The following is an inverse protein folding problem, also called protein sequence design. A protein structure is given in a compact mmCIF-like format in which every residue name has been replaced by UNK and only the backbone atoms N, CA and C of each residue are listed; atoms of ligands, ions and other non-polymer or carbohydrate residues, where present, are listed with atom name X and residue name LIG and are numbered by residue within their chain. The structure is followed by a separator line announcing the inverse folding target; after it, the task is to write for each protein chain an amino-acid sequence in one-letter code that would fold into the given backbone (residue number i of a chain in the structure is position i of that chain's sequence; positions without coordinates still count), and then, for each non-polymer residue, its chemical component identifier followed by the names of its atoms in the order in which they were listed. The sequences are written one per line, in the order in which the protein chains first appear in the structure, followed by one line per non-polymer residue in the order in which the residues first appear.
data_IF_360995738982
#
_entry.id   IF_360995738982
#
_cell.length_a   1.000
_cell.length_b   1.000
_cell.length_c   1.000
_cell.angle_alpha   90.00
_cell.angle_beta   90.00
_cell.angle_gamma   90.00
#
_symmetry.space_group_name_H-M   'P 1'
#
loop_
_entity.id
_entity.type
_entity.pdbx_description
1 polymer ?
#
# COMPACT_ATOMS: atom_id res chain seq x y z
N UNK A 1 5.76 -13.80 -11.29
CA UNK A 1 6.49 -13.58 -12.02
C UNK A 1 8.39 -14.55 -12.01
N UNK A 2 8.79 -14.78 -12.68
CA UNK A 2 10.11 -15.26 -12.98
C UNK A 2 10.97 -13.84 -13.30
N UNK A 3 12.19 -13.31 -12.66
CA UNK A 3 12.62 -12.53 -12.79
C UNK A 3 13.77 -12.72 -13.36
N UNK A 4 14.34 -13.72 -13.59
CA UNK A 4 15.38 -14.18 -14.07
C UNK A 4 15.71 -14.64 -15.86
N UNK A 5 14.09 -14.93 -15.95
CA UNK A 5 12.98 -15.80 -17.12
C UNK A 5 13.08 -14.46 -17.85
N UNK A 6 12.78 -13.39 -17.25
CA UNK A 6 12.46 -11.71 -17.92
C UNK A 6 13.85 -11.48 -18.41
N UNK A 7 14.65 -11.24 -17.21
CA UNK A 7 16.10 -10.92 -17.35
C UNK A 7 16.35 -11.29 -19.12
N UNK A 8 16.17 -12.84 -19.22
CA UNK A 8 16.79 -13.35 -20.52
C UNK A 8 16.09 -12.97 -21.65
N UNK A 9 14.62 -12.61 -21.74
CA UNK A 9 13.63 -12.58 -22.72
C UNK A 9 13.93 -11.24 -22.92
N UNK A 10 13.97 -10.25 -22.39
CA UNK A 10 14.04 -8.90 -22.20
C UNK A 10 14.59 -8.57 -23.68
N UNK A 11 15.90 -8.23 -23.90
CA UNK A 11 16.07 -8.14 -24.78
C UNK A 11 15.72 -8.17 -26.57
N UNK A 12 14.94 -9.70 -26.30
CA UNK A 12 14.32 -10.16 -27.89
C UNK A 12 12.90 -9.49 -27.61
N UNK A 13 12.20 -9.40 -26.26
CA UNK A 13 10.85 -8.68 -26.57
C UNK A 13 10.70 -7.31 -27.01
N UNK A 14 12.07 -6.29 -26.74
CA UNK A 14 12.00 -4.74 -26.81
C UNK A 14 12.73 -4.70 -28.42
N UNK A 15 13.61 -5.56 -28.77
CA UNK A 15 14.26 -4.89 -30.37
C UNK A 15 13.54 -4.08 -30.97
N UNK A 16 12.27 -4.55 -31.63
CA UNK A 16 12.11 -4.50 -32.48
C UNK A 16 11.16 -2.66 -31.73
N UNK A 17 11.43 -2.26 -30.66
CA UNK A 17 10.55 -1.06 -30.13
C UNK A 17 11.82 -0.33 -29.20
N UNK A 18 13.15 -0.39 -29.15
CA UNK A 18 14.51 0.40 -28.86
C UNK A 18 14.86 1.00 -30.33
N UNK A 19 15.08 2.35 -30.11
CA UNK A 19 15.87 2.87 -31.52
C UNK A 19 17.39 2.67 -31.84
N UNK A 20 17.70 2.35 -33.20
CA UNK A 20 19.15 1.45 -33.68
C UNK A 20 20.03 2.60 -33.03
N UNK A 21 20.45 3.68 -32.60
CA UNK A 21 21.19 4.34 -31.81
C UNK A 21 21.64 4.15 -30.63
N UNK A 22 20.58 3.66 -29.65
CA UNK A 22 20.29 3.40 -27.92
C UNK A 22 21.74 1.97 -28.05
N UNK A 23 22.10 2.38 -26.85
CA UNK A 23 22.85 1.18 -26.86
C UNK A 23 22.72 0.50 -25.74
N UNK A 24 21.87 0.69 -24.91
CA UNK A 24 21.29 0.41 -23.77
C UNK A 24 19.83 0.62 -23.71
N UNK A 25 18.97 -0.40 -23.20
CA UNK A 25 17.61 0.35 -22.66
C UNK A 25 17.32 -0.34 -20.69
N UNK A 26 16.70 0.27 -20.07
CA UNK A 26 16.47 0.17 -18.55
C UNK A 26 14.94 -0.01 -18.37
N UNK A 27 14.54 -1.11 -17.72
CA UNK A 27 13.43 -1.23 -17.21
C UNK A 27 12.92 -1.66 -15.73
N UNK A 28 12.12 -1.55 -15.16
CA UNK A 28 11.40 -1.99 -13.99
C UNK A 28 10.69 -3.12 -13.88
N UNK A 29 11.00 -3.87 -12.70
CA UNK A 29 9.86 -4.59 -12.94
C UNK A 29 8.32 -4.31 -11.54
N UNK A 30 6.76 -5.08 -12.06
CA UNK A 30 6.50 -4.58 -11.11
C UNK A 30 4.99 -6.36 -11.25
N UNK A 31 6.00 -6.39 -9.99
CA UNK A 31 5.25 -7.99 -9.18
C UNK A 31 4.53 -8.01 -7.94
N UNK A 32 5.03 -8.85 -7.33
CA UNK A 32 4.71 -9.45 -6.20
C UNK A 32 5.57 -8.86 -4.99
N UNK A 33 6.76 -8.37 -5.32
CA UNK A 33 7.71 -7.84 -4.58
C UNK A 33 8.27 -5.77 -4.68
N UNK A 34 8.23 -5.90 -3.76
CA UNK A 34 8.87 -4.26 -3.33
C UNK A 34 9.75 -3.91 -4.62
N UNK A 35 9.77 -2.53 -4.85
CA UNK A 35 10.86 -2.10 -5.38
C UNK A 35 11.86 -1.58 -4.58
N UNK A 36 12.75 -2.00 -4.86
CA UNK A 36 14.04 -1.35 -3.95
C UNK A 36 14.82 -0.11 -4.79
N UNK A 37 15.00 1.06 -3.22
CA UNK A 37 15.92 2.26 -3.89
C UNK A 37 17.87 1.83 -4.09
N UNK A 38 18.12 2.55 -4.58
CA UNK A 38 19.79 2.24 -4.89
C UNK A 38 20.27 2.35 -2.91
N UNK A 39 19.45 2.90 -2.19
CA UNK A 39 19.93 2.60 -0.76
C UNK A 39 19.40 1.24 -0.39
N UNK A 40 19.02 0.43 -0.76
CA UNK A 40 18.51 -0.61 0.00
C UNK A 40 16.94 -0.48 0.40
N UNK A 41 16.18 0.75 0.84
CA UNK A 41 14.80 0.82 1.27
C UNK A 41 13.62 0.95 0.02
N UNK A 42 12.87 0.10 0.35
CA UNK A 42 11.54 -0.61 -0.29
C UNK A 42 10.90 1.17 -1.08
N UNK A 43 10.74 0.90 -1.96
CA UNK A 43 10.34 2.97 -2.33
C UNK A 43 8.55 2.15 -3.11
N UNK A 44 7.42 2.88 -2.83
CA UNK A 44 6.44 2.99 -3.40
C UNK A 44 6.31 3.70 -4.86
N UNK A 45 6.05 2.94 -6.07
CA UNK A 45 6.05 3.09 -7.08
C UNK A 45 5.17 4.39 -7.76
N UNK A 46 5.98 5.13 -8.70
CA UNK A 46 5.12 6.40 -8.98
C UNK A 46 3.73 5.68 -9.89
N UNK A 47 2.67 6.20 -10.38
CA UNK A 47 1.67 5.95 -11.37
C UNK A 47 2.01 6.33 -12.84
N UNK A 48 1.95 5.44 -14.15
CA UNK A 48 2.97 6.04 -15.29
C UNK A 48 2.13 5.97 -16.51
N UNK A 49 2.27 6.53 -17.44
CA UNK A 49 1.59 6.41 -18.69
C UNK A 49 2.74 5.51 -19.93
N UNK A 50 1.75 4.91 -20.79
CA UNK A 50 2.79 3.98 -21.76
C UNK A 50 1.71 3.16 -22.96
N UNK A 51 2.97 2.69 -23.63
CA UNK A 51 2.09 2.07 -25.17
C UNK A 51 2.59 0.75 -24.24
N UNK A 52 1.92 -0.36 -24.46
CA UNK A 52 1.94 -1.63 -24.53
C UNK A 52 2.74 -2.56 -26.04
N UNK A 53 3.81 -3.19 -25.81
CA UNK A 53 4.31 -3.45 -26.69
C UNK A 53 4.49 -4.65 -27.02
N UNK A 54 4.77 -5.36 -25.82
CA UNK A 54 4.02 -7.25 -25.56
C UNK A 54 3.16 -7.10 -24.63
N UNK A 55 2.25 -8.34 -24.91
CA UNK A 55 1.60 -9.00 -23.62
C UNK A 55 1.50 -10.38 -23.91
N UNK A 56 1.94 -11.43 -22.94
CA UNK A 56 2.28 -12.69 -23.19
C UNK A 56 1.93 -13.09 -21.43
N UNK A 57 1.58 -14.46 -22.05
CA UNK A 57 0.98 -14.98 -20.04
C UNK A 57 2.09 -15.07 -19.28
N UNK A 58 3.55 -14.80 -19.81
CA UNK A 58 4.72 -14.72 -18.63
C UNK A 58 4.80 -13.27 -18.37
N UNK A 59 4.43 -12.40 -19.44
CA UNK A 59 4.94 -11.13 -19.19
C UNK A 59 4.07 -9.80 -19.87
N UNK A 60 3.46 -8.45 -19.16
CA UNK A 60 3.30 -7.36 -20.25
C UNK A 60 3.93 -6.19 -19.72
N UNK A 61 4.96 -5.69 -21.35
CA UNK A 61 5.98 -5.06 -21.54
C UNK A 61 5.05 -3.44 -21.86
N UNK A 62 5.61 -2.52 -21.17
CA UNK A 62 4.55 -1.19 -21.62
C UNK A 62 5.79 -0.43 -21.59
N UNK A 63 5.99 -0.03 -22.66
CA UNK A 63 7.10 1.13 -23.29
C UNK A 63 6.80 2.65 -22.61
N UNK A 64 7.64 3.43 -21.59
CA UNK A 64 7.75 4.57 -21.46
C UNK A 64 8.17 5.34 -22.29
N UNK A 65 9.63 5.21 -22.71
CA UNK A 65 10.06 6.21 -23.37
C UNK A 65 11.02 5.52 -24.17
N UNK A 66 11.66 6.23 -25.43
CA UNK A 66 12.36 5.32 -26.33
C UNK A 66 13.29 3.92 -25.71
N UNK A 67 13.65 4.50 -24.16
CA UNK A 67 14.91 2.97 -24.01
C UNK A 67 14.98 2.86 -22.79
N UNK A 68 12.86 2.98 -22.12
CA UNK A 68 12.50 2.94 -20.91
C UNK A 68 11.48 2.34 -20.78
N UNK A 69 11.59 0.87 -20.27
CA UNK A 69 10.81 0.05 -20.10
C UNK A 69 9.54 -0.31 -19.08
N UNK A 70 8.28 -0.35 -18.48
CA UNK A 70 7.68 -1.51 -17.65
C UNK A 70 7.46 -2.87 -18.09
N UNK A 71 7.31 -3.69 -17.02
CA UNK A 71 7.09 -5.19 -17.08
C UNK A 71 6.15 -5.73 -16.18
N UNK A 72 5.06 -5.66 -16.24
CA UNK A 72 3.89 -5.91 -15.06
C UNK A 72 3.65 -7.68 -15.31
N UNK A 73 3.63 -8.45 -13.75
CA UNK A 73 3.16 -9.42 -14.10
C UNK A 73 1.27 -9.86 -14.82
N UNK A 74 1.33 -10.59 -15.42
CA UNK A 74 -0.35 -10.67 -15.95
C UNK A 74 -1.05 -11.01 -14.86
N UNK A 75 -0.44 -11.78 -14.10
CA UNK A 75 -1.29 -12.25 -13.03
C UNK A 75 -1.60 -11.60 -12.04
N UNK A 76 -1.06 -10.43 -11.57
CA UNK A 76 -1.40 -9.02 -10.93
C UNK A 76 -2.10 -7.99 -11.54
N UNK A 77 -2.41 -7.98 -12.77
CA UNK A 77 -2.71 -6.40 -13.34
C UNK A 77 -4.70 -6.47 -13.32
N UNK A 78 -5.20 -5.68 -13.26
CA UNK A 78 -6.59 -5.93 -12.94
C UNK A 78 -7.44 -6.14 -14.50
N UNK A 79 -6.64 -5.70 -15.44
CA UNK A 79 -7.04 -6.00 -17.14
C UNK A 79 -5.21 -6.25 -17.36
N UNK A 80 -5.90 -7.40 -18.45
CA UNK A 80 -4.47 -7.45 -19.40
C UNK A 80 -4.87 -6.62 -21.24
N UNK A 81 -4.27 -5.20 -20.91
CA UNK A 81 -4.08 -4.43 -22.27
C UNK A 81 -4.01 -5.28 -23.50
N UNK A 82 -4.67 -5.48 -24.48
CA UNK A 82 -3.96 -5.36 -25.96
C UNK A 82 -2.67 -4.89 -26.67
N UNK A 83 -2.01 -5.62 -27.50
CA UNK A 83 -0.56 -4.51 -27.91
C UNK A 83 -0.94 -3.92 -28.29
N UNK A 84 0.41 -3.13 -28.49
CA UNK A 84 -0.06 -1.59 -29.03
C UNK A 84 -1.60 -0.59 -28.62
N UNK A 85 -1.87 -1.37 -26.97
CA UNK A 85 -2.75 0.07 -26.69
C UNK A 85 -1.80 0.75 -25.69
N UNK A 86 -2.85 2.27 -25.81
CA UNK A 86 -1.85 3.38 -24.50
C UNK A 86 -2.76 3.05 -23.16
N UNK A 87 -2.05 2.79 -22.21
CA UNK A 87 -2.30 2.19 -21.16
C UNK A 87 -1.38 3.24 -19.83
N UNK A 88 -2.71 3.52 -18.63
CA UNK A 88 -2.65 4.15 -17.55
C UNK A 88 -2.53 2.98 -16.81
N UNK A 89 -1.18 2.78 -15.63
CA UNK A 89 -0.74 1.88 -14.78
C UNK A 89 -0.34 2.54 -13.46
N UNK A 90 -1.07 2.24 -12.53
CA UNK A 90 -1.40 2.80 -10.81
C UNK A 90 -0.73 1.32 -10.49
N UNK A 91 0.62 1.43 -10.02
CA UNK A 91 1.16 -0.11 -9.29
C UNK A 91 0.94 0.33 -8.06
N UNK A 92 0.91 -0.54 -6.89
CA UNK A 92 0.60 -0.25 -5.15
C UNK A 92 1.07 0.42 -4.60
N UNK A 93 0.83 1.74 -3.76
CA UNK A 93 1.40 2.54 -3.35
C UNK A 93 0.92 2.30 -1.78
N UNK A 94 1.54 2.08 -0.59
CA UNK A 94 1.01 2.85 0.57
C UNK A 94 0.75 3.96 1.08
N UNK A 95 -0.78 3.88 1.52
CA UNK A 95 -1.26 5.28 2.28
C UNK A 95 -1.50 5.27 3.62
N UNK A 96 -1.85 6.27 3.92
CA UNK A 96 -2.34 6.40 5.05
C UNK A 96 -3.87 6.91 5.35
N UNK A 97 -3.92 6.96 6.77
CA UNK A 97 -5.38 6.89 6.39
C UNK A 97 -6.19 8.24 6.19
N UNK A 98 -5.25 9.21 5.86
CA UNK A 98 -5.89 10.30 4.94
C UNK A 98 -6.23 10.23 3.56
N UNK A 99 -6.23 9.03 3.50
CA UNK A 99 -5.78 8.93 1.94
C UNK A 99 -4.63 9.14 0.71
N UNK A 100 -3.88 9.85 1.41
CA UNK A 100 -2.55 10.22 0.85
C UNK A 100 -1.68 8.81 0.99
N UNK A 101 -0.18 9.30 0.25
CA UNK A 101 0.61 7.93 0.44
C UNK A 101 1.48 8.37 1.31
N UNK A 102 2.04 7.64 1.55
CA UNK A 102 2.76 7.05 2.94
C UNK A 102 4.35 8.43 2.36
N UNK A 103 4.73 8.03 1.25
CA UNK A 103 5.89 8.98 0.98
C UNK A 103 5.43 10.29 1.21
N UNK A 104 4.21 10.73 1.08
CA UNK A 104 3.85 12.61 0.76
C UNK A 104 4.58 12.96 2.48
N UNK A 105 5.08 13.64 2.09
CA UNK A 105 5.94 15.27 3.02
C UNK A 105 4.86 15.48 3.86
N UNK A 106 5.28 15.38 5.29
CA UNK A 106 4.79 16.31 6.46
C UNK A 106 4.95 17.74 6.26
N UNK A 107 4.08 18.93 6.09
CA UNK A 107 4.23 20.41 6.30
C UNK A 107 3.64 20.39 7.26
N UNK A 108 4.60 21.07 8.73
CA UNK A 108 4.10 22.18 9.99
C UNK A 108 4.56 23.62 9.48
N UNK A 109 3.73 24.22 10.07
CA UNK A 109 3.91 25.74 10.53
C UNK A 109 4.44 25.71 11.91
N UNK A 110 5.99 26.29 11.92
CA UNK A 110 6.65 26.32 13.38
C UNK A 110 6.74 27.53 13.82
N UNK A 111 6.83 28.55 14.71
CA UNK A 111 7.01 29.67 15.15
C UNK A 111 8.46 29.73 15.65
N UNK A 112 9.27 30.70 15.18
CA UNK A 112 10.30 30.66 16.34
C UNK A 112 10.62 31.58 17.70
N UNK A 113 11.36 32.09 18.26
CA UNK A 113 11.02 32.39 19.57
C UNK A 113 11.01 33.93 19.54
N UNK A 114 10.64 34.59 18.25
CA UNK A 114 10.89 35.93 17.95
C UNK A 114 9.01 36.11 17.07
N UNK A 115 8.20 34.49 17.02
CA UNK A 115 6.95 34.66 16.96
C UNK A 115 7.23 35.17 15.14
N UNK A 116 8.05 34.37 14.45
CA UNK A 116 8.06 34.48 13.37
C UNK A 116 7.87 32.95 12.46
N UNK A 117 6.58 33.01 11.23
CA UNK A 117 5.96 31.52 11.36
C UNK A 117 7.39 31.15 10.20
N UNK A 118 7.80 29.43 10.13
CA UNK A 118 8.32 28.89 9.33
C UNK A 118 8.33 27.69 9.15
N UNK A 119 8.30 27.26 8.14
CA UNK A 119 7.35 25.75 7.45
C UNK A 119 8.51 25.06 7.60
N UNK A 120 8.26 23.92 8.37
CA UNK A 120 9.10 22.36 8.34
C UNK A 120 8.82 21.71 7.17
N UNK A 121 9.01 21.12 6.71
CA UNK A 121 8.62 19.78 5.73
C UNK A 121 10.08 18.76 5.52
N UNK A 122 9.08 17.57 6.03
CA UNK A 122 9.79 16.51 6.69
C UNK A 122 9.58 15.17 5.59
N UNK A 123 10.76 14.91 5.28
CA UNK A 123 10.78 13.87 4.63
C UNK A 123 10.98 12.38 4.94
N UNK A 124 10.72 11.75 5.38
CA UNK A 124 10.62 10.59 6.00
C UNK A 124 10.97 9.10 4.44
N UNK A 125 12.30 8.57 4.98
CA UNK A 125 12.69 7.83 3.72
C UNK A 125 12.33 6.49 3.95
N UNK A 126 11.85 5.60 3.39
CA UNK A 126 11.73 3.94 3.27
C UNK A 126 10.00 3.86 4.16
N UNK A 127 9.80 3.72 4.91
CA UNK A 127 8.91 3.83 5.78
C UNK A 127 8.05 4.67 7.01
N UNK A 128 7.30 5.70 6.34
CA UNK A 128 6.32 6.67 7.19
C UNK A 128 5.52 5.78 7.95
N UNK A 129 5.43 5.52 9.03
CA UNK A 129 3.86 4.99 9.40
C UNK A 129 2.73 5.93 9.11
N UNK A 130 1.68 5.11 8.88
CA UNK A 130 0.32 4.99 9.13
C UNK A 130 -0.27 5.79 10.44
N UNK A 131 -0.36 6.64 11.03
CA UNK A 131 -0.84 7.17 12.35
C UNK A 131 -1.95 6.57 12.19
N UNK A 132 -2.39 6.15 13.58
CA UNK A 132 -3.67 5.98 13.61
C UNK A 132 -4.82 7.24 14.14
N UNK A 133 -5.65 7.16 13.46
CA UNK A 133 -6.42 7.99 13.70
C UNK A 133 -7.08 8.03 15.50
N UNK A 134 -6.44 8.33 16.28
CA UNK A 134 -6.96 8.23 17.44
C UNK A 134 -5.94 9.33 18.50
N UNK A 135 -6.15 9.81 19.47
CA UNK A 135 -5.42 10.86 20.48
C UNK A 135 -4.59 10.17 20.94
N UNK A 136 -3.37 10.71 21.24
CA UNK A 136 -2.16 10.16 22.23
C UNK A 136 -2.96 9.76 23.84
N UNK A 137 -3.19 8.48 24.10
CA UNK A 137 -3.52 7.73 24.96
C UNK A 137 -2.57 8.22 26.59
N UNK A 138 -3.55 8.35 27.73
CA UNK A 138 -3.03 8.57 28.68
C UNK A 138 -2.46 7.22 29.48
N UNK A 139 -3.13 5.65 29.14
CA UNK A 139 -2.77 4.34 29.06
C UNK A 139 -1.15 4.08 28.62
N UNK A 140 -0.53 3.58 29.38
CA UNK A 140 0.87 3.39 29.14
C UNK A 140 0.55 1.55 27.67
N UNK A 141 -0.39 1.02 28.53
CA UNK A 141 -0.70 -0.44 27.52
C UNK A 141 -1.13 0.31 26.26
N UNK A 142 -2.02 1.05 26.24
CA UNK A 142 -2.90 1.21 25.09
C UNK A 142 -1.66 2.11 24.38
N UNK A 143 -1.09 2.62 24.71
CA UNK A 143 0.05 3.33 23.89
C UNK A 143 1.00 2.36 23.20
N UNK A 144 1.45 1.16 24.20
CA UNK A 144 2.35 0.19 23.24
C UNK A 144 1.49 -0.46 22.48
N UNK A 145 0.34 -1.01 22.15
CA UNK A 145 -0.76 -1.15 21.47
C UNK A 145 -0.57 -0.32 20.28
N UNK A 146 -0.48 0.61 20.38
CA UNK A 146 -0.85 1.82 19.38
C UNK A 146 0.68 1.70 18.89
N UNK A 147 1.75 1.94 19.01
CA UNK A 147 3.28 1.95 18.69
C UNK A 147 3.37 0.78 18.00
N UNK A 148 3.16 -0.18 18.48
CA UNK A 148 2.97 -1.50 17.99
C UNK A 148 2.55 -1.83 17.00
N UNK A 149 1.20 -1.94 16.40
CA UNK A 149 0.25 -1.36 15.35
C UNK A 149 1.25 -0.18 14.19
N UNK A 150 1.70 0.82 14.48
CA UNK A 150 2.17 1.38 14.10
C UNK A 150 3.64 1.81 13.25
N UNK A 151 4.47 0.72 14.08
CA UNK A 151 5.67 0.44 13.88
C UNK A 151 5.96 -0.93 13.20
N UNK A 152 5.47 -2.06 13.63
CA UNK A 152 6.17 -3.09 13.27
C UNK A 152 5.74 -3.55 12.05
N UNK A 153 6.52 -4.49 11.29
CA UNK A 153 6.20 -4.72 9.70
C UNK A 153 4.66 -5.78 9.85
N UNK A 154 4.34 -5.40 8.48
CA UNK A 154 3.10 -6.75 8.09
C UNK A 154 3.91 -8.01 8.01
N UNK A 155 3.17 -9.25 7.45
CA UNK A 155 4.46 -10.12 7.23
C UNK A 155 5.01 -10.18 6.21
N UNK A 156 4.09 -9.41 5.10
CA UNK A 156 4.83 -9.14 3.56
C UNK A 156 6.36 -8.52 3.53
N UNK A 157 6.82 -7.75 5.07
CA UNK A 157 8.20 -7.36 5.01
C UNK A 157 8.28 -5.74 4.17
N UNK A 158 6.90 -5.29 3.65
CA UNK A 158 6.88 -3.85 2.38
C UNK A 158 6.19 -2.90 3.94
N UNK A 159 5.12 -3.60 4.00
CA UNK A 159 3.72 -2.75 4.80
C UNK A 159 4.40 -3.06 6.40
N UNK A 160 3.88 -1.66 7.03
CA UNK A 160 3.59 -1.88 8.35
C UNK A 160 2.01 -2.40 8.39
N UNK A 161 1.77 -2.93 10.07
CA UNK A 161 0.44 -3.26 10.20
C UNK A 161 -0.71 -2.54 9.90
N UNK A 162 -0.47 -0.74 9.96
CA UNK A 162 -1.29 -0.18 9.81
C UNK A 162 -1.27 0.14 8.18
N UNK A 163 -0.46 -0.06 7.20
CA UNK A 163 -0.70 0.16 5.89
C UNK A 163 -1.49 -1.01 5.87
N UNK A 164 -1.83 -2.62 6.07
CA UNK A 164 -2.65 -3.42 5.91
C UNK A 164 -4.02 -3.18 6.53
N UNK A 165 -3.78 -2.14 7.62
CA UNK A 165 -5.18 -1.79 7.97
C UNK A 165 -5.74 -0.42 6.87
N UNK A 166 -5.06 0.01 6.44
CA UNK A 166 -5.57 1.24 5.28
C UNK A 166 -6.25 0.74 4.28
N UNK A 167 -5.28 -0.81 3.82
CA UNK A 167 -5.79 -1.43 2.77
C UNK A 167 -6.66 -2.42 2.90
N UNK A 168 -7.23 -2.93 4.23
CA UNK A 168 -8.80 -3.32 4.59
C UNK A 168 -9.45 -2.57 4.59
N UNK A 169 -9.46 -1.43 4.15
CA UNK A 169 -10.52 -0.40 4.24
C UNK A 169 -10.64 0.15 6.06
N UNK A 170 -9.67 0.24 6.84
CA UNK A 170 -9.89 0.43 8.06
C UNK A 170 -10.22 1.81 8.56
N UNK A 171 -11.56 2.04 9.04
CA UNK A 171 -12.08 3.11 9.47
C UNK A 171 -12.94 3.25 10.96
N UNK A 172 -13.52 3.92 11.20
CA UNK A 172 -14.60 4.47 12.31
C UNK A 172 -13.67 4.01 13.63
N UNK A 173 -12.69 4.58 13.81
CA UNK A 173 -12.04 4.00 14.99
C UNK A 173 -12.15 4.43 16.26
N UNK A 174 -12.49 3.40 17.12
CA UNK A 174 -12.97 3.64 18.41
C UNK A 174 -12.05 2.99 19.18
N UNK A 175 -11.70 3.78 20.85
CA UNK A 175 -10.82 3.23 21.19
C UNK A 175 -11.19 3.34 23.08
N UNK A 176 -10.57 1.99 23.98
CA UNK A 176 -10.70 2.74 25.13
C UNK A 176 -9.65 3.02 25.21
N UNK A 177 -9.44 3.95 26.73
CA UNK A 177 -8.13 4.63 27.14
C UNK A 177 -8.43 4.69 28.59
N UNK A 178 -8.45 3.51 29.52
CA UNK A 178 -8.67 3.84 31.07
C UNK A 178 -7.84 4.40 31.77
N UNK A 179 -8.11 4.30 32.77
CA UNK A 179 -7.25 4.89 33.84
C UNK A 179 -5.78 3.50 34.26
N UNK A 180 -4.87 3.91 34.56
CA UNK A 180 -3.64 2.67 34.90
C UNK A 180 -4.57 1.92 36.05
N UNK A 181 -5.04 2.40 37.08
CA UNK A 181 -5.76 1.64 37.80
C UNK A 181 -7.40 0.27 37.83
N UNK A 182 -7.69 0.53 36.50
CA UNK A 182 -8.72 0.50 36.22
C UNK A 182 -8.62 -0.83 35.13
N UNK A 183 -7.21 -1.03 34.80
CA UNK A 183 -7.17 -1.70 33.58
C UNK A 183 -7.58 -3.33 33.51
N UNK A 184 -7.86 -3.75 34.70
CA UNK A 184 -8.38 -4.94 34.27
C UNK A 184 -9.97 -5.01 34.23
N UNK A 185 -10.38 -4.13 34.88
CA UNK A 185 -12.10 -3.79 34.65
C UNK A 185 -12.83 -3.30 33.81
N UNK A 186 -11.64 -2.53 32.56
CA UNK A 186 -11.92 -1.96 31.32
C UNK A 186 -10.53 -2.14 30.72
N UNK A 187 -10.24 -3.10 29.83
CA UNK A 187 -8.88 -3.64 29.16
C UNK A 187 -8.82 -2.14 28.13
N UNK A 188 -8.04 -2.08 27.96
CA UNK A 188 -7.49 -1.00 26.66
C UNK A 188 -7.89 -1.72 25.55
N UNK A 189 -8.08 -0.74 24.62
CA UNK A 189 -8.91 -1.75 23.33
C UNK A 189 -8.78 -0.09 21.74
N UNK A 190 -8.32 -1.26 20.48
CA UNK A 190 -8.50 0.03 19.62
C UNK A 190 -9.57 -0.92 18.88
N UNK A 191 -10.61 -0.51 18.26
CA UNK A 191 -11.26 -0.98 17.54
C UNK A 191 -11.86 -0.34 16.09
N UNK A 192 -11.51 -0.63 14.99
CA UNK A 192 -11.91 -0.27 13.82
C UNK A 192 -12.82 -1.05 13.05
N UNK A 193 -13.46 -0.39 11.80
CA UNK A 193 -14.45 -0.78 10.86
C UNK A 193 -13.61 -1.36 9.43
N UNK A 194 -13.76 -2.83 9.07
CA UNK A 194 -12.96 -3.11 7.76
C UNK A 194 -14.29 -3.49 7.00
N UNK A 195 -13.56 -3.82 5.49
CA UNK A 195 -14.41 -4.21 4.29
C UNK A 195 -13.37 -4.77 3.22
N UNK A 196 -13.38 -6.35 3.57
CA UNK A 196 -12.37 -7.07 2.87
C UNK A 196 -13.43 -8.43 2.17
N UNK A 197 -12.68 -8.98 1.34
CA UNK A 197 -13.22 -10.09 0.82
C UNK A 197 -13.18 -11.60 1.83
N UNK A 198 -12.34 -11.47 3.19
CA UNK A 198 -12.18 -11.78 4.00
C UNK A 198 -13.06 -11.54 4.96
N UNK A 199 -13.08 -10.56 5.35
CA UNK A 199 -14.33 -10.22 6.49
C UNK A 199 -14.62 -8.99 6.43
N UNK A 200 -15.86 -8.58 6.43
CA UNK A 200 -16.35 -6.95 6.60
C UNK A 200 -17.14 -7.03 8.27
N UNK A 201 -17.02 -6.45 8.81
CA UNK A 201 -17.57 -5.95 10.28
C UNK A 201 -16.33 -5.49 11.00
N UNK A 202 -16.55 -5.05 12.50
CA UNK A 202 -15.83 -4.84 13.31
C UNK A 202 -15.06 -4.99 14.08
N UNK A 203 -13.25 -4.88 13.84
CA UNK A 203 -12.04 -5.73 14.29
C UNK A 203 -11.89 -4.85 15.51
N UNK A 204 -12.06 -5.47 16.73
CA UNK A 204 -11.25 -5.27 18.05
C UNK A 204 -9.63 -5.98 18.82
N UNK A 205 -9.01 -4.74 19.11
CA UNK A 205 -7.92 -5.68 19.70
C UNK A 205 -7.63 -4.95 21.16
N UNK A 206 -7.60 -5.85 22.18
CA UNK A 206 -7.83 -5.24 23.49
C UNK A 206 -6.53 -6.34 23.77
N UNK A 207 -6.20 -5.59 24.95
CA UNK A 207 -5.29 -6.15 25.67
C UNK A 207 -5.43 -6.71 26.81
N UNK A 208 -5.03 -8.40 26.95
CA UNK A 208 -5.65 -8.83 27.91
C UNK A 208 -4.53 -8.85 29.36
N UNK A 209 -4.35 -8.40 29.91
CA UNK A 209 -3.49 -7.98 31.28
C UNK A 209 -3.07 -9.69 32.26
N UNK A 210 -4.26 -10.47 31.87
CA UNK A 210 -3.99 -12.02 32.52
C UNK A 210 -2.80 -12.87 31.70
N UNK A 211 -3.40 -12.80 30.45
CA UNK A 211 -2.61 -14.05 29.37
C UNK A 211 -1.30 -13.01 29.76
N UNK A 212 -0.90 -11.50 29.58
CA UNK A 212 -0.04 -10.46 28.88
C UNK A 212 0.28 -10.33 27.44
N UNK A 213 -1.26 -10.60 26.91
CA UNK A 213 -1.41 -10.90 25.93
C UNK A 213 -2.40 -9.98 24.48
N UNK A 214 -2.42 -10.14 23.53
CA UNK A 214 -3.54 -9.24 22.96
C UNK A 214 -4.41 -10.38 22.43
N UNK A 215 -6.29 -9.62 22.45
CA UNK A 215 -6.96 -10.53 22.05
C UNK A 215 -7.57 -10.14 20.72
N UNK A 216 -8.03 -10.79 19.64
CA UNK A 216 -8.42 -10.28 18.48
C UNK A 216 -9.98 -10.65 17.98
N UNK A 217 -11.06 -9.83 18.40
CA UNK A 217 -12.46 -10.13 18.22
C UNK A 217 -12.78 -9.29 16.78
N UNK A 218 -13.60 -10.53 16.05
CA UNK A 218 -14.21 -10.00 14.28
C UNK A 218 -16.09 -10.10 15.73
N UNK A 219 -16.55 -8.92 14.84
CA UNK A 219 -17.76 -8.94 15.22
C UNK A 219 -18.77 -8.04 13.63
N UNK A 220 -20.15 -8.76 13.98
CA UNK A 220 -20.88 -8.34 12.49
C UNK A 220 -22.16 -8.01 13.16
N UNK A 221 -22.66 -6.41 13.30
CA UNK A 221 -23.94 -6.54 14.33
C UNK A 221 -23.92 -6.43 15.20
N UNK A 222 -22.82 -6.21 16.07
CA UNK A 222 -22.44 -6.54 17.70
C UNK A 222 -22.72 -7.81 17.75
N UNK A 223 -22.60 -8.69 17.20
CA UNK A 223 -22.36 -10.10 17.39
C UNK A 223 -20.86 -10.69 17.73
N UNK A 224 -20.33 -11.30 18.38
CA UNK A 224 -19.07 -11.80 17.84
C UNK A 224 -19.34 -13.08 17.22
N UNK A 225 -18.08 -13.00 15.92
CA UNK A 225 -18.28 -14.02 15.51
C UNK A 225 -17.01 -14.40 15.77
N UNK A 226 -16.01 -14.38 15.56
CA UNK A 226 -14.73 -15.20 16.07
C UNK A 226 -13.90 -14.31 17.02
N UNK A 227 -12.69 -14.70 17.64
CA UNK A 227 -12.11 -14.64 18.89
C UNK A 227 -10.69 -15.45 18.82
N UNK A 228 -9.93 -14.67 19.25
CA UNK A 228 -8.43 -15.02 19.07
C UNK A 228 -7.92 -14.50 20.30
N UNK A 229 -7.59 -15.55 21.39
CA UNK A 229 -7.14 -15.01 22.44
C UNK A 229 -5.57 -15.27 22.17
N UNK A 230 -4.32 -15.38 23.07
CA UNK A 230 -3.30 -15.98 23.51
C UNK A 230 -2.62 -14.95 22.45
N UNK A 231 -2.88 -14.05 21.38
CA UNK A 231 -1.94 -13.03 20.56
C UNK A 231 -0.74 -12.53 21.06
N UNK A 232 0.04 -13.24 21.05
CA UNK A 232 1.53 -12.38 21.35
C UNK A 232 2.08 -11.00 20.46
N UNK A 233 2.46 -10.90 21.07
CA UNK A 233 2.63 -9.21 20.41
C UNK A 233 3.77 -9.21 18.89
N UNK A 234 4.51 -10.27 18.89
CA UNK A 234 5.35 -10.36 17.56
C UNK A 234 4.43 -11.31 16.69
N UNK A 235 3.22 -12.04 16.83
CA UNK A 235 2.17 -12.58 16.21
C UNK A 235 1.12 -12.06 15.63
N UNK A 236 0.74 -10.32 16.34
CA UNK A 236 0.12 -9.55 15.79
C UNK A 236 -0.59 -8.83 14.60
N UNK A 237 0.40 -8.75 13.53
CA UNK A 237 0.51 -8.54 12.47
C UNK A 237 0.40 -9.93 11.26
N UNK A 238 0.74 -11.23 11.53
CA UNK A 238 0.32 -12.16 11.62
C UNK A 238 -1.20 -12.94 11.59
N UNK A 239 -1.88 -12.26 12.79
CA UNK A 239 -3.17 -12.50 12.93
C UNK A 239 -4.10 -11.73 12.27
N UNK A 240 -3.65 -10.59 11.81
CA UNK A 240 -4.40 -9.61 11.09
C UNK A 240 -4.62 -9.98 9.75
N UNK A 241 -3.14 -10.45 9.02
CA UNK A 241 -3.19 -10.69 8.22
C UNK A 241 -4.11 -11.69 7.89
N UNK A 242 -4.48 -12.98 8.36
CA UNK A 242 -4.98 -14.02 8.24
C UNK A 242 -6.67 -13.57 8.24
N UNK A 243 -6.51 -12.77 9.40
CA UNK A 243 -8.15 -12.59 9.30
C UNK A 243 -8.65 -11.19 8.36
N UNK A 244 -8.25 -10.38 7.91
CA UNK A 244 -8.31 -9.25 7.49
C UNK A 244 -7.95 -8.75 6.46
N UNK A 245 -6.65 -9.60 5.95
CA UNK A 245 -5.92 -9.11 4.69
C UNK A 245 -5.97 -9.97 3.37
N UNK A 246 -7.00 -9.46 2.18
CA UNK A 246 -7.25 -10.52 0.87
C UNK A 246 -6.20 -10.35 0.08
N UNK A 247 -5.21 -10.15 0.28
CA UNK A 247 -4.43 -9.88 -0.52
C UNK A 247 -4.42 -8.54 -1.69
N UNK A 248 -5.31 -7.66 -2.16
CA UNK A 248 -5.93 -7.01 -3.33
C UNK A 248 -4.99 -6.39 -3.34
N UNK A 249 -4.50 -5.85 -2.32
CA UNK A 249 -3.50 -4.16 -2.91
C UNK A 249 -2.08 -5.00 -3.39
N UNK A 250 -1.64 -6.28 -3.67
CA UNK A 250 -1.06 -6.61 -4.99
C UNK A 250 -1.16 -6.16 -5.98
N UNK A 251 -2.66 -5.99 -6.02
CA UNK A 251 -3.25 -5.72 -7.84
C UNK A 251 -2.57 -4.52 -8.38
N UNK A 252 -2.01 -4.43 -9.75
CA UNK A 252 -1.72 -3.07 -10.40
C UNK A 252 -2.92 -2.74 -11.12
N UNK A 253 -3.27 -1.61 -10.72
CA UNK A 253 -4.17 -1.00 -11.49
C UNK A 253 -4.25 -0.75 -12.93
N UNK A 254 -4.50 -1.25 -14.23
CA UNK A 254 -4.60 -0.73 -15.36
C UNK A 254 -5.78 -0.83 -16.00
N UNK A 255 -5.62 0.76 -16.21
CA UNK A 255 -6.85 1.50 -17.66
C UNK A 255 -6.64 1.31 -19.08
N UNK A 256 -7.00 1.25 -19.80
CA UNK A 256 -7.14 1.24 -21.56
C UNK A 256 -7.43 2.97 -21.62
N UNK A 257 -6.27 3.60 -21.74
CA UNK A 257 -6.82 5.26 -22.33
C UNK A 257 -7.29 5.51 -24.05
N UNK A 258 -8.49 5.85 -23.76
CA UNK A 258 -8.95 5.53 -25.41
C UNK A 258 -8.40 6.55 -25.61
N UNK A 259 -7.91 6.51 -27.24
CA UNK A 259 -7.27 7.34 -28.08
C UNK A 259 -8.61 7.85 -29.15
N UNK A 260 -9.85 8.32 -29.07
CA UNK A 260 -10.54 8.67 -29.87
C UNK A 260 -10.88 9.98 -29.65
N UNK A 261 -10.14 10.94 -30.34
CA UNK A 261 -10.51 12.16 -30.62
C UNK A 261 -10.11 12.36 -31.71
N UNK A 262 -10.69 11.34 -32.67
CA UNK A 262 -10.34 11.97 -33.97
C UNK A 262 -10.56 12.89 -34.77
N UNK A 263 -9.54 14.37 -34.66
CA UNK A 263 -10.03 15.61 -35.09
C UNK A 263 -10.27 15.45 -36.19
N UNK A 264 -12.01 16.40 -36.35
CA UNK A 264 -12.33 16.57 -37.91
C UNK A 264 -11.54 17.07 -38.69
N UNK A 265 -11.18 17.00 -39.79
CA UNK A 265 -10.29 16.86 -41.17
C UNK A 265 -11.26 17.98 -41.67
N UNK A 266 -10.94 19.56 -41.10
CA UNK A 266 -12.03 20.78 -41.48
C UNK A 266 -11.29 20.79 -43.27
N UNK A 267 -12.18 20.26 -44.12
CA UNK A 267 -12.46 20.72 -45.96
C UNK A 267 -11.79 21.73 -46.06
N UNK A 268 -10.80 21.96 -46.94
CA UNK A 268 -10.13 23.47 -47.21
C UNK A 268 -11.39 23.73 -48.12
N UNK A 269 -12.39 24.81 -48.52
CA UNK A 269 -12.57 25.49 -49.12
C UNK A 269 -12.03 26.03 -50.31
N UNK A 270 -12.57 25.47 -51.32
CA UNK A 270 -12.45 25.92 -53.43
C UNK A 270 -12.46 27.14 -53.11
#
# INVERSE_FOLDING_TARGET
MDRSLIKSMMPTLVAGHVPRNVRSFKYRVFDDQPQSSTLGFAIDPMPFDGRVVVATDDAIVVKLKPSEFAVLDPKLVTVVPSEGAKVHVQPYARRRFDGLRADTPEVRTEMTSDGIPYTVKTHILGSAPAKLPIPKPQCMELGQLIEQLEEMPAPDGFRRITHMLVDAGARDFTWVDPKPSKIIETPPAISFTVSTAKFEGRVTVLYDRAGDAYVVELHRDDELIDRHDEVYFDMLGEVLERLIDDGRWRLIDVSVINTKATRPRQALPA
#
